data_IF_416826294906
#
_entry.id   IF_416826294906
#
_cell.length_a   1.000
_cell.length_b   1.000
_cell.length_c   1.000
_cell.angle_alpha   90.00
_cell.angle_beta   90.00
_cell.angle_gamma   90.00
#
_symmetry.space_group_name_H-M   'P 1'
#
loop_
_entity.id
_entity.type
_entity.pdbx_description
1 polymer ?
#
# COMPACT_ATOMS: atom_id res chain seq x y z
N UNK A 1 3.87 -13.97 -16.35
CA UNK A 1 4.05 -12.64 -17.41
C UNK A 1 4.31 -11.80 -16.22
N UNK A 2 5.14 -10.18 -16.99
CA UNK A 2 5.82 -9.66 -15.88
C UNK A 2 4.61 -8.62 -16.04
N UNK A 3 3.94 -7.84 -14.82
CA UNK A 3 3.91 -6.49 -14.65
C UNK A 3 3.97 -5.50 -15.10
N UNK A 4 3.54 -4.55 -15.87
CA UNK A 4 3.98 -3.53 -16.54
C UNK A 4 3.08 -2.13 -16.14
N UNK A 5 3.53 -1.24 -15.11
CA UNK A 5 3.40 -0.03 -15.01
C UNK A 5 3.44 0.26 -13.88
N UNK A 6 4.79 1.58 -13.23
CA UNK A 6 5.05 2.11 -12.60
C UNK A 6 4.27 3.46 -12.04
N UNK A 7 3.28 4.08 -11.32
CA UNK A 7 3.12 5.52 -11.42
C UNK A 7 4.13 5.82 -10.22
N UNK A 8 5.24 6.53 -10.18
CA UNK A 8 5.57 7.25 -9.26
C UNK A 8 5.64 8.76 -9.16
N UNK A 9 5.20 9.29 -8.20
CA UNK A 9 5.09 10.79 -7.65
C UNK A 9 6.12 10.86 -6.53
N UNK A 10 7.00 11.64 -6.94
CA UNK A 10 7.96 12.16 -6.03
C UNK A 10 7.71 13.52 -5.32
N UNK A 11 7.67 13.25 -4.31
CA UNK A 11 7.62 14.69 -3.46
C UNK A 11 9.03 15.61 -3.33
N UNK A 12 10.03 14.63 -4.00
CA UNK A 12 11.27 15.86 -4.05
C UNK A 12 11.87 16.67 -5.16
N UNK A 13 10.97 16.39 -6.11
CA UNK A 13 10.96 16.88 -7.12
C UNK A 13 9.78 17.42 -7.59
N UNK A 14 9.46 18.70 -7.58
CA UNK A 14 8.29 19.53 -8.53
C UNK A 14 7.98 19.03 -10.06
N UNK A 15 8.37 17.29 -10.18
CA UNK A 15 7.93 17.05 -11.49
C UNK A 15 6.69 16.19 -11.39
N UNK A 16 5.81 16.03 -12.95
CA UNK A 16 4.39 15.71 -12.97
C UNK A 16 4.26 14.29 -12.32
N UNK A 17 3.20 13.44 -12.29
CA UNK A 17 3.28 12.15 -12.08
C UNK A 17 3.72 11.23 -13.69
N UNK A 18 5.12 10.20 -13.40
CA UNK A 18 5.41 9.71 -14.41
C UNK A 18 5.21 8.78 -15.00
N UNK A 19 4.37 7.85 -15.96
CA UNK A 19 4.19 6.95 -16.21
C UNK A 19 5.27 6.27 -16.99
N UNK A 20 5.81 5.04 -16.14
CA UNK A 20 6.82 4.34 -17.11
C UNK A 20 6.37 3.01 -17.14
N UNK A 21 6.72 2.70 -18.50
CA UNK A 21 6.28 1.32 -18.79
C UNK A 21 7.86 1.02 -19.48
N UNK A 22 8.36 -0.38 -18.62
CA UNK A 22 9.67 -0.74 -19.09
C UNK A 22 9.78 -2.48 -18.90
N UNK A 23 10.07 -3.01 -19.85
CA UNK A 23 10.06 -4.19 -19.66
C UNK A 23 11.43 -4.92 -18.95
N UNK A 24 12.05 -4.39 -17.96
CA UNK A 24 13.21 -4.43 -17.34
C UNK A 24 13.52 -3.43 -16.20
N UNK A 25 13.44 -4.69 -14.85
CA UNK A 25 13.26 -3.85 -14.27
C UNK A 25 14.80 -3.44 -13.51
N UNK A 26 15.13 -2.18 -14.51
CA UNK A 26 16.42 -1.82 -14.07
C UNK A 26 15.72 -0.29 -12.85
N UNK A 27 15.68 -0.71 -11.54
CA UNK A 27 14.89 -0.39 -11.02
C UNK A 27 14.49 1.55 -11.40
N UNK A 28 15.27 2.03 -10.98
CA UNK A 28 16.02 3.81 -10.44
C UNK A 28 16.38 4.30 -11.12
N UNK A 29 17.21 4.01 -12.52
CA UNK A 29 18.44 4.75 -13.02
C UNK A 29 18.38 6.19 -13.39
N UNK A 30 16.50 6.66 -13.46
CA UNK A 30 16.85 8.40 -13.57
C UNK A 30 15.47 8.81 -12.91
N UNK A 31 15.14 8.35 -11.64
CA UNK A 31 14.12 8.71 -10.81
C UNK A 31 14.44 10.38 -10.12
N UNK A 32 16.01 10.61 -10.12
CA UNK A 32 16.14 11.64 -9.73
C UNK A 32 17.38 12.52 -11.36
N UNK A 33 17.46 13.06 -12.00
CA UNK A 33 18.49 13.36 -12.29
C UNK A 33 19.00 14.22 -11.50
N UNK A 34 20.14 14.04 -11.01
CA UNK A 34 21.55 14.49 -9.88
C UNK A 34 21.66 13.66 -9.49
N UNK A 35 22.75 12.51 -9.28
CA UNK A 35 23.79 11.84 -9.17
C UNK A 35 23.72 11.25 -7.79
N UNK A 36 22.22 10.94 -6.90
CA UNK A 36 22.30 10.48 -5.66
C UNK A 36 21.04 9.16 -6.23
N UNK A 37 20.88 8.10 -5.88
CA UNK A 37 20.42 6.89 -5.92
C UNK A 37 19.06 7.55 -4.45
N UNK A 38 17.90 7.76 -4.76
CA UNK A 38 16.84 8.10 -4.24
C UNK A 38 17.20 6.93 -2.66
N UNK A 39 17.35 6.95 -1.77
CA UNK A 39 17.91 6.00 -0.51
C UNK A 39 16.64 6.09 0.33
N UNK A 40 15.99 5.46 0.53
CA UNK A 40 14.49 5.31 1.27
C UNK A 40 15.32 4.34 2.78
N UNK A 41 14.48 5.01 3.51
CA UNK A 41 14.80 4.27 4.74
C UNK A 41 13.65 3.44 5.58
N UNK A 42 12.33 4.10 5.14
CA UNK A 42 11.60 3.01 6.11
C UNK A 42 10.29 3.65 5.05
N UNK A 43 9.89 2.49 4.57
CA UNK A 43 9.21 1.89 3.87
C UNK A 43 7.44 1.38 4.39
N UNK A 44 6.87 1.91 3.51
CA UNK A 44 4.99 1.42 3.95
C UNK A 44 4.83 0.79 2.20
N UNK A 45 4.03 -0.35 3.11
CA UNK A 45 3.63 -0.88 2.44
C UNK A 45 1.93 -1.37 2.37
N UNK A 46 1.23 -0.83 1.93
CA UNK A 46 -0.42 -0.48 1.86
C UNK A 46 -0.92 -1.61 0.73
N UNK A 47 -2.00 -3.16 1.49
CA UNK A 47 -2.37 -3.87 0.55
C UNK A 47 -3.42 -3.89 0.85
N UNK A 48 -4.53 -4.38 0.17
CA UNK A 48 -5.40 -5.15 0.04
C UNK A 48 -5.13 -6.79 0.45
N UNK A 49 -6.18 -7.56 0.95
CA UNK A 49 -6.03 -9.05 1.19
C UNK A 49 -6.50 -9.44 -0.02
N UNK A 50 -5.99 -9.08 -1.19
CA UNK A 50 -6.53 -9.99 -2.71
C UNK A 50 -5.17 -10.39 -2.95
N UNK A 51 -5.68 -11.57 -4.21
CA UNK A 51 -4.51 -12.83 -4.96
C UNK A 51 -3.91 -11.75 -5.26
N UNK A 52 -3.75 -10.79 -5.49
CA UNK A 52 -2.74 -9.66 -6.18
C UNK A 52 -1.52 -9.11 -5.19
N UNK A 53 -2.41 -8.94 -4.12
CA UNK A 53 -1.43 -8.21 -2.70
C UNK A 53 0.22 -8.63 -2.84
N UNK A 54 0.60 -9.86 -3.09
CA UNK A 54 1.48 -10.42 -3.25
C UNK A 54 3.06 -9.63 -4.46
N UNK A 55 1.92 -9.05 -5.61
CA UNK A 55 2.86 -8.12 -6.88
C UNK A 55 3.51 -6.88 -5.60
N UNK A 56 2.53 -6.62 -4.94
CA UNK A 56 2.98 -5.01 -4.30
C UNK A 56 3.65 -5.12 -3.06
N UNK A 57 3.75 -6.64 -2.01
CA UNK A 57 4.60 -6.80 -1.07
C UNK A 57 5.79 -7.42 -1.73
N UNK A 58 5.94 -7.79 -3.00
CA UNK A 58 7.10 -8.25 -3.15
C UNK A 58 7.97 -7.02 -3.59
N UNK A 59 7.31 -5.72 -4.55
CA UNK A 59 8.03 -4.47 -4.87
C UNK A 59 8.78 -4.37 -3.71
N UNK A 60 8.21 -4.12 -2.62
CA UNK A 60 7.64 -3.24 -1.59
C UNK A 60 9.64 -3.85 -0.46
N UNK A 61 9.41 -5.44 -0.39
CA UNK A 61 10.67 -6.02 0.21
C UNK A 61 11.98 -6.12 -0.69
N UNK A 62 11.78 -5.96 -1.76
CA UNK A 62 12.82 -6.23 -3.03
C UNK A 62 13.65 -4.16 -2.50
N UNK A 63 12.59 -3.68 -2.93
CA UNK A 63 13.07 -2.10 -2.77
C UNK A 63 13.58 -2.08 -0.85
N UNK A 64 13.49 -2.31 0.02
CA UNK A 64 13.84 -2.51 1.43
C UNK A 64 14.92 -3.37 1.15
N UNK A 65 14.90 -3.90 1.10
CA UNK A 65 16.44 -4.87 0.41
C UNK A 65 17.27 -3.96 -0.11
N UNK A 66 17.09 -3.67 -1.04
CA UNK A 66 17.84 -2.56 -2.11
C UNK A 66 18.59 -1.29 -1.39
N UNK A 67 17.60 -1.07 -0.33
CA UNK A 67 18.02 0.51 0.59
C UNK A 67 18.44 0.51 1.54
N UNK A 68 18.46 -1.13 2.35
CA UNK A 68 18.54 -1.53 3.79
C UNK A 68 17.77 -0.37 4.52
N UNK A 69 16.34 -0.64 4.41
CA UNK A 69 15.02 0.11 4.41
C UNK A 69 14.56 -0.41 6.04
N UNK A 70 13.94 -0.01 6.68
CA UNK A 70 12.76 -0.60 7.48
C UNK A 70 11.52 -0.89 6.65
N UNK A 71 10.65 -1.91 6.64
CA UNK A 71 9.31 -2.10 6.05
C UNK A 71 8.41 -2.24 7.15
N UNK A 72 7.22 -1.67 6.50
CA UNK A 72 6.36 -1.98 7.59
C UNK A 72 4.97 -2.63 6.70
N UNK A 73 3.63 -3.52 6.87
CA UNK A 73 3.08 -3.19 5.92
C UNK A 73 1.20 -3.04 6.46
N UNK A 74 0.33 -2.22 6.19
CA UNK A 74 -1.02 -2.01 6.24
C UNK A 74 -1.68 -2.74 5.50
N UNK A 75 -2.64 -3.14 6.35
CA UNK A 75 -4.15 -3.56 5.77
C UNK A 75 -5.18 -2.66 6.59
N UNK A 76 -5.93 -1.70 5.59
CA UNK A 76 -6.90 -1.32 6.58
C UNK A 76 -8.21 -2.14 5.78
N UNK A 77 -8.88 -2.23 6.77
CA UNK A 77 -10.42 -2.94 7.00
C UNK A 77 -11.80 -1.88 6.43
N UNK A 78 -12.00 -1.72 5.99
CA UNK A 78 -13.39 -1.06 5.96
C UNK A 78 -14.43 -0.94 7.01
N UNK A 79 -14.65 -0.41 8.08
CA UNK A 79 -15.94 -0.65 9.11
C UNK A 79 -16.87 -0.30 7.96
N UNK A 80 -17.39 -1.52 7.41
CA UNK A 80 -19.30 -1.79 6.98
C UNK A 80 -19.60 -2.88 7.84
N UNK A 81 -20.96 -2.00 8.40
CA UNK A 81 -21.74 -3.13 8.59
C UNK A 81 -23.10 -3.58 8.03
N UNK A 82 -23.63 -4.74 8.15
CA UNK A 82 -25.36 -4.73 7.05
C UNK A 82 -26.16 -4.40 7.80
N UNK A 83 -27.24 -3.80 7.23
CA UNK A 83 -27.98 -3.83 7.93
C UNK A 83 -28.95 -4.03 7.21
N UNK A 84 -29.46 -5.83 7.27
CA UNK A 84 -29.90 -6.74 6.45
C UNK A 84 -28.52 -7.22 5.33
N UNK A 85 -29.80 -7.09 3.79
CA UNK A 85 -28.55 -7.17 2.99
C UNK A 85 -27.80 -6.28 2.41
N UNK A 86 -28.35 -4.71 3.25
CA UNK A 86 -27.52 -3.65 2.93
C UNK A 86 -26.10 -3.25 3.36
N UNK A 87 -25.30 -2.61 2.41
CA UNK A 87 -24.12 -2.32 3.42
C UNK A 87 -24.33 -1.02 3.98
N UNK A 88 -24.16 -0.70 4.93
CA UNK A 88 -23.89 0.82 5.58
C UNK A 88 -22.78 0.86 6.91
N UNK A 89 -22.39 2.17 6.68
CA UNK A 89 -21.02 2.78 7.33
C UNK A 89 -21.46 2.77 8.88
N UNK A 90 -20.93 1.75 9.26
CA UNK A 90 -20.77 1.69 10.43
C UNK A 90 -20.60 3.67 11.66
N UNK A 91 -21.87 3.59 11.96
CA UNK A 91 -21.74 4.91 12.71
C UNK A 91 -21.21 4.64 13.86
N UNK A 92 -20.21 5.55 14.82
CA UNK A 92 -19.74 5.31 15.81
C UNK A 92 -20.42 4.75 17.02
N UNK A 93 -21.82 4.24 16.94
CA UNK A 93 -22.44 3.89 18.24
C UNK A 93 -22.60 2.65 17.86
N UNK A 94 -22.54 1.71 16.64
CA UNK A 94 -22.58 0.83 16.21
C UNK A 94 -20.92 -0.05 16.25
N UNK A 95 -19.75 0.72 16.61
CA UNK A 95 -18.71 0.02 16.75
C UNK A 95 -18.29 -1.15 17.86
N UNK A 96 -18.99 -1.23 18.66
CA UNK A 96 -18.92 -1.72 19.80
C UNK A 96 -19.71 -3.31 19.88
N UNK A 97 -20.50 -3.23 18.88
CA UNK A 97 -21.62 -4.32 18.48
C UNK A 97 -20.65 -5.44 17.66
N UNK A 98 -19.54 -5.00 17.27
CA UNK A 98 -18.47 -5.28 16.08
C UNK A 98 -16.99 -5.85 16.85
N UNK A 99 -16.26 -7.11 17.25
CA UNK A 99 -15.83 -7.59 17.95
C UNK A 99 -14.66 -6.73 17.03
N UNK A 100 -13.98 -5.75 16.95
CA UNK A 100 -12.69 -5.37 15.60
C UNK A 100 -11.61 -6.17 16.21
N UNK A 101 -11.26 -6.69 17.45
CA UNK A 101 -9.91 -7.72 18.07
C UNK A 101 -9.91 -8.65 17.12
N UNK A 102 -11.97 -9.75 17.04
CA UNK A 102 -11.59 -10.90 16.34
C UNK A 102 -11.02 -11.03 14.93
N UNK A 103 -11.95 -9.54 14.40
CA UNK A 103 -12.03 -9.75 13.33
C UNK A 103 -10.62 -9.14 12.70
N UNK A 104 -9.71 -8.03 13.54
CA UNK A 104 -8.38 -7.83 13.62
C UNK A 104 -7.42 -9.24 13.49
N UNK A 105 -7.59 -9.94 14.41
CA UNK A 105 -6.87 -11.26 14.54
C UNK A 105 -6.94 -11.84 13.60
N UNK A 106 -8.38 -12.23 12.72
CA UNK A 106 -8.66 -12.76 11.22
C UNK A 106 -7.63 -12.37 10.55
N UNK A 107 -7.74 -11.04 9.81
CA UNK A 107 -7.27 -10.10 8.94
C UNK A 107 -5.47 -10.25 9.30
N UNK A 108 -5.22 -10.53 10.22
CA UNK A 108 -3.74 -10.42 11.01
C UNK A 108 -2.98 -11.59 10.16
N UNK A 109 -3.98 -12.98 10.70
CA UNK A 109 -3.84 -13.88 10.31
C UNK A 109 -3.41 -14.65 8.48
N UNK A 110 -4.07 -13.63 7.86
CA UNK A 110 -4.51 -13.56 6.94
C UNK A 110 -2.84 -12.68 6.31
N UNK A 111 -2.85 -11.55 6.11
CA UNK A 111 -1.83 -10.73 5.85
C UNK A 111 -0.63 -11.31 6.63
N UNK A 112 -0.42 -11.63 7.33
CA UNK A 112 1.01 -13.01 8.09
C UNK A 112 1.33 -13.77 6.38
N UNK A 113 0.28 -14.85 6.47
CA UNK A 113 0.46 -15.50 5.36
C UNK A 113 1.40 -14.95 3.97
N UNK A 114 1.19 -13.70 3.68
CA UNK A 114 0.82 -13.05 2.51
C UNK A 114 2.56 -12.40 2.85
N UNK A 115 3.01 -12.07 3.93
CA UNK A 115 4.52 -11.51 3.93
C UNK A 115 5.24 -12.63 4.57
N UNK A 116 5.01 -13.93 4.83
CA UNK A 116 5.58 -14.88 4.81
C UNK A 116 6.88 -15.26 4.02
N UNK A 117 6.68 -15.07 2.62
CA UNK A 117 8.16 -15.30 1.63
C UNK A 117 9.08 -13.89 1.48
N UNK A 118 8.50 -13.12 2.54
CA UNK A 118 9.60 -12.18 2.45
C UNK A 118 9.81 -11.39 3.59
N UNK A 119 11.03 -11.41 4.08
CA UNK A 119 11.61 -10.98 5.27
C UNK A 119 11.22 -9.99 6.39
N UNK A 120 9.40 -10.21 6.32
CA UNK A 120 9.23 -9.09 6.89
C UNK A 120 8.61 -9.64 8.33
N UNK A 121 9.29 -9.17 9.28
CA UNK A 121 8.50 -9.52 10.57
C UNK A 121 7.10 -9.62 11.11
N UNK A 122 6.55 -10.60 11.44
CA UNK A 122 5.15 -10.37 12.23
C UNK A 122 4.78 -8.40 12.76
N UNK A 123 5.69 -7.75 13.82
CA UNK A 123 6.21 -7.04 14.19
C UNK A 123 5.50 -5.88 13.35
N UNK A 124 5.98 -5.66 12.11
CA UNK A 124 5.99 -4.70 11.24
C UNK A 124 4.46 -4.78 10.00
N UNK A 125 3.62 -5.86 10.83
CA UNK A 125 2.09 -6.02 10.24
C UNK A 125 1.10 -5.01 10.99
N UNK A 126 0.39 -4.11 10.38
CA UNK A 126 -0.62 -3.69 10.96
C UNK A 126 -1.90 -3.63 10.72
N UNK A 127 -2.77 -3.86 11.32
CA UNK A 127 -4.31 -3.84 10.52
C UNK A 127 -5.26 -3.01 11.36
N UNK A 128 -5.90 -1.80 10.39
CA UNK A 128 -6.49 -0.39 10.71
C UNK A 128 -7.78 -0.73 10.48
N UNK A 129 -8.62 -0.04 11.18
CA UNK A 129 -10.22 0.30 10.58
C UNK A 129 -10.65 1.55 10.09
N UNK A 130 -10.79 1.66 8.97
CA UNK A 130 -11.63 3.03 8.78
C UNK A 130 -11.40 3.59 7.14
N UNK A 131 -11.46 4.64 6.51
CA UNK A 131 -10.90 4.86 4.91
C UNK A 131 -9.66 4.55 4.82
N UNK A 132 -9.17 3.55 4.05
CA UNK A 132 -8.01 2.69 3.26
C UNK A 132 -7.21 4.48 3.03
N UNK A 133 -7.33 5.23 2.21
CA UNK A 133 -6.37 6.16 2.21
C UNK A 133 -6.34 7.33 3.23
N UNK A 134 -7.03 7.89 4.13
CA UNK A 134 -6.48 8.10 5.14
C UNK A 134 -6.05 7.37 6.20
N UNK A 135 -6.13 5.98 6.42
CA UNK A 135 -5.44 5.32 7.21
C UNK A 135 -4.10 4.99 6.89
N UNK A 136 -3.65 5.09 5.60
CA UNK A 136 -2.34 4.59 4.78
C UNK A 136 -1.54 5.92 5.20
N UNK A 137 -2.65 7.23 4.67
CA UNK A 137 -1.70 8.58 5.08
C UNK A 137 -1.27 8.71 6.29
N UNK A 138 -1.99 8.29 7.62
CA UNK A 138 -1.70 8.37 8.55
C UNK A 138 -0.80 8.02 9.19
N UNK A 139 -0.64 6.24 8.92
CA UNK A 139 0.05 5.27 9.46
C UNK A 139 1.82 5.63 8.70
N UNK A 140 1.66 6.46 7.22
CA UNK A 140 2.94 6.78 6.53
C UNK A 140 3.29 7.79 7.52
N UNK A 141 2.29 8.68 8.26
CA UNK A 141 2.88 9.56 9.24
C UNK A 141 3.66 9.45 10.34
N UNK A 142 2.56 7.93 11.07
CA UNK A 142 3.01 7.82 12.43
C UNK A 142 4.17 7.11 12.37
N UNK A 143 4.86 6.26 11.21
CA UNK A 143 5.87 5.62 10.88
C UNK A 143 7.03 6.62 10.79
N UNK A 144 6.52 7.87 9.99
CA UNK A 144 7.64 8.69 9.59
C UNK A 144 8.26 8.25 8.20
N UNK A 145 7.45 7.14 7.46
CA UNK A 145 7.54 6.29 6.09
C UNK A 145 8.22 7.57 4.71
N UNK A 146 9.33 7.18 4.28
CA UNK A 146 9.80 7.90 3.46
C UNK A 146 9.11 7.62 1.50
N UNK A 147 8.62 6.34 1.59
CA UNK A 147 8.56 5.50 0.87
C UNK A 147 6.59 4.90 0.83
N UNK A 148 5.59 5.27 -0.01
CA UNK A 148 4.41 4.19 0.67
C UNK A 148 4.62 3.36 -0.76
N UNK A 149 4.34 2.32 -1.06
CA UNK A 149 4.10 1.23 -1.99
C UNK A 149 3.06 0.75 -2.17
N UNK A 150 1.78 0.54 -2.73
CA UNK A 150 0.60 0.16 -3.03
C UNK A 150 0.16 -0.31 -4.31
N UNK A 151 -0.88 -0.99 -4.08
CA UNK A 151 -1.53 -0.94 -5.54
C UNK A 151 -2.61 0.16 -6.58
N UNK A 152 -1.92 -0.06 -7.72
CA UNK A 152 -3.34 1.24 -8.40
C UNK A 152 -4.58 0.60 -8.53
N UNK A 153 -5.14 -0.62 -7.98
CA UNK A 153 -6.37 -0.87 -7.59
C UNK A 153 -6.10 -2.21 -6.95
N UNK A 154 -7.38 -2.56 -6.05
CA UNK A 154 -7.88 -3.80 -5.41
C UNK A 154 -9.08 -4.17 -5.95
N UNK A 155 -9.12 -5.31 -5.47
CA UNK A 155 -10.26 -6.36 -5.35
C UNK A 155 -11.60 -6.26 -6.17
N UNK A 156 -12.49 -4.81 -6.02
CA UNK A 156 -13.26 -4.26 -7.01
C UNK A 156 -12.78 -3.48 -7.88
N UNK A 157 -11.78 -3.01 -7.95
CA UNK A 157 -11.15 -1.97 -8.82
C UNK A 157 -11.26 -2.51 -10.83
N UNK A 158 -11.80 -1.60 -11.73
CA UNK A 158 -11.70 -2.11 -13.34
C UNK A 158 -9.79 -2.03 -13.25
N UNK A 159 -9.00 -3.11 -13.53
CA UNK A 159 -7.80 -3.77 -13.89
C UNK A 159 -7.15 -2.45 -14.93
N UNK A 160 -7.85 -1.40 -15.25
CA UNK A 160 -7.69 -0.12 -16.12
C UNK A 160 -6.98 0.94 -15.91
N UNK A 161 -7.47 1.32 -14.71
CA UNK A 161 -7.72 2.50 -14.04
C UNK A 161 -6.73 2.45 -12.53
N UNK A 162 -6.93 3.84 -12.05
CA UNK A 162 -6.39 4.29 -10.94
C UNK A 162 -7.45 4.01 -10.33
N UNK A 163 -8.10 3.22 -8.65
CA UNK A 163 -8.18 3.26 -7.91
C UNK A 163 -8.79 4.38 -6.97
N UNK A 164 -9.66 4.85 -6.51
CA UNK A 164 -10.02 5.59 -5.60
C UNK A 164 -8.79 5.78 -4.63
N UNK A 165 -8.68 4.54 -4.05
CA UNK A 165 -7.67 4.88 -2.59
C UNK A 165 -5.92 5.46 -3.25
N UNK A 166 -5.88 4.67 -3.92
CA UNK A 166 -4.26 4.89 -4.72
C UNK A 166 -4.44 6.35 -5.17
N UNK A 167 -5.36 6.79 -6.06
CA UNK A 167 -5.53 8.37 -6.46
C UNK A 167 -5.48 9.24 -4.79
N UNK A 168 -6.02 9.06 -4.08
CA UNK A 168 -6.36 9.80 -2.86
C UNK A 168 -5.01 9.96 -1.76
N UNK A 169 -4.37 8.77 -1.99
CA UNK A 169 -3.44 8.72 -1.56
C UNK A 169 -1.56 9.19 -2.10
N UNK A 170 -1.81 9.21 -3.36
CA UNK A 170 -0.72 10.07 -4.39
C UNK A 170 -0.83 11.60 -3.99
N UNK A 171 -2.29 12.26 -3.84
CA UNK A 171 -2.49 13.36 -3.46
C UNK A 171 -2.27 13.96 -2.16
N UNK A 172 -2.80 12.97 -1.32
CA UNK A 172 -2.33 13.77 0.45
C UNK A 172 -1.06 12.83 1.21
N UNK A 173 -0.29 11.54 0.32
CA UNK A 173 0.68 11.06 0.96
C UNK A 173 1.84 12.02 1.66
N UNK A 174 2.65 12.02 2.81
CA UNK A 174 3.55 12.97 2.94
C UNK A 174 4.83 12.83 2.18
N UNK A 175 4.90 11.98 2.00
CA UNK A 175 6.20 11.16 1.52
C UNK A 175 5.76 11.10 -0.35
N UNK A 176 6.89 10.16 -0.88
CA UNK A 176 6.93 9.58 -1.89
C UNK A 176 5.94 8.43 -2.15
N UNK A 177 5.22 7.94 -3.55
CA UNK A 177 4.39 7.28 -3.71
C UNK A 177 4.68 6.20 -4.92
N UNK A 178 4.77 5.22 -4.66
CA UNK A 178 4.72 4.24 -5.93
C UNK A 178 3.69 3.41 -5.85
N UNK A 179 2.74 3.62 -6.91
CA UNK A 179 1.66 2.87 -7.18
C UNK A 179 2.45 1.37 -8.29
N UNK A 180 1.79 0.44 -7.85
CA UNK A 180 2.12 -1.29 -8.62
C UNK A 180 0.92 -0.94 -9.50
N UNK A 181 1.27 -1.26 -11.07
CA UNK A 181 -0.16 -1.77 -11.90
C UNK A 181 -0.31 -3.58 -11.79
N UNK A 182 -0.75 -3.80 -10.74
CA UNK A 182 -1.78 -5.13 -10.51
C UNK A 182 -2.16 -5.60 -11.76
N UNK A 183 -1.19 -6.34 -12.47
CA UNK A 183 -1.77 -7.41 -13.93
C UNK A 183 -2.18 -8.79 -13.15
N UNK A 184 -3.21 -9.09 -13.16
CA UNK A 184 -4.04 -10.76 -13.13
C UNK A 184 -3.94 -11.43 -14.01
#
# INVERSE_FOLDING_TARGET
MRSRCWIVQSKAASSPVLWLSSRRCIWLSHLLEGNRMANFSNILVAVDLSGEADQVIAAGAELASINHAEISVVHVAHALTYYGDAPYYVSPIDRDLYNQDEVRKILFDELDKLVEPYDITRGSIDIRFGYAAEEIVRKAKDDGADLIVLGTHGRRGIRLLLGSTADRVLHHAPCNVLAIRIAG
#
